data_IF_394348694697
#
_entry.id   IF_394348694697
#
_cell.length_a   1.000
_cell.length_b   1.000
_cell.length_c   1.000
_cell.angle_alpha   90.00
_cell.angle_beta   90.00
_cell.angle_gamma   90.00
#
_symmetry.space_group_name_H-M   'P 1'
#
loop_
_entity.id
_entity.type
_entity.pdbx_description
1 polymer ?
#
# COMPACT_ATOMS: atom_id res chain seq x y z
N UNK A 1 -12.92 22.22 -13.45
CA UNK A 1 -12.54 21.98 -12.68
C UNK A 1 -11.86 21.52 -12.24
N UNK A 2 -11.47 21.37 -12.28
CA UNK A 2 -11.05 21.22 -11.32
C UNK A 2 -10.52 20.75 -11.91
N UNK A 3 -9.91 20.35 -11.37
CA UNK A 3 -9.37 19.73 -10.72
C UNK A 3 -8.93 20.16 -10.52
N UNK A 4 -8.03 19.85 -10.45
CA UNK A 4 -7.67 19.76 -9.99
C UNK A 4 -7.15 19.76 -9.32
N UNK A 5 -7.48 19.80 -8.78
CA UNK A 5 -7.24 19.60 -8.05
C UNK A 5 -6.88 18.79 -7.33
N UNK A 6 -7.30 18.37 -7.83
CA UNK A 6 -6.73 17.54 -7.91
C UNK A 6 -5.52 17.63 -7.33
N UNK A 7 -5.23 18.03 -7.58
CA UNK A 7 -3.94 17.54 -7.84
C UNK A 7 -3.80 17.70 -6.04
N UNK A 8 -3.98 18.48 -5.33
CA UNK A 8 -3.78 18.96 -4.24
C UNK A 8 -3.44 18.33 -2.90
N UNK A 9 -4.98 17.30 -3.30
CA UNK A 9 -5.02 16.24 -2.36
C UNK A 9 -4.27 14.64 -2.15
N UNK A 10 -4.22 15.27 -2.99
CA UNK A 10 -2.76 14.12 -3.76
C UNK A 10 -1.82 13.83 -2.87
N UNK A 11 -1.14 15.04 -3.01
CA UNK A 11 0.19 15.71 -2.67
C UNK A 11 0.46 15.48 -0.90
N UNK A 12 -0.83 15.64 -0.60
CA UNK A 12 -0.86 15.41 1.07
C UNK A 12 -0.49 13.64 1.83
N UNK A 13 -0.73 12.84 0.72
CA UNK A 13 -0.96 11.68 1.30
C UNK A 13 -0.20 10.75 0.72
N UNK A 14 1.19 10.82 1.60
CA UNK A 14 1.88 9.79 1.36
C UNK A 14 1.62 8.32 0.91
N UNK A 15 2.17 7.43 -0.64
CA UNK A 15 2.14 5.97 -1.11
C UNK A 15 2.52 5.28 -0.16
N UNK A 16 3.05 5.61 0.92
CA UNK A 16 3.42 4.64 2.50
C UNK A 16 3.32 5.48 3.46
N UNK A 17 2.04 4.59 4.43
CA UNK A 17 1.50 5.11 5.78
C UNK A 17 3.18 4.73 6.70
N UNK A 18 3.24 5.77 7.59
CA UNK A 18 4.40 5.53 8.74
C UNK A 18 3.04 5.55 10.00
N UNK A 19 3.51 4.14 10.27
CA UNK A 19 2.99 4.22 11.82
C UNK A 19 1.73 4.81 11.58
N UNK A 20 0.60 4.11 10.98
CA UNK A 20 -0.97 5.04 10.47
C UNK A 20 -1.63 4.19 11.55
N UNK A 21 -2.62 4.49 12.78
CA UNK A 21 -3.14 3.64 13.09
C UNK A 21 -4.53 3.32 12.51
N UNK A 22 -4.67 4.23 10.91
CA UNK A 22 -5.89 3.45 10.20
C UNK A 22 -5.50 2.05 9.80
N UNK A 23 -4.80 1.43 10.14
CA UNK A 23 -4.23 0.38 9.50
C UNK A 23 -4.04 -0.58 10.47
N UNK A 24 -4.49 -0.43 11.99
CA UNK A 24 -4.46 -0.96 13.03
C UNK A 24 -5.24 -2.48 12.70
N UNK A 25 -4.73 -4.09 12.85
CA UNK A 25 -5.61 -5.01 12.64
C UNK A 25 -5.71 -5.36 11.25
N UNK A 26 -4.91 -4.42 10.20
CA UNK A 26 -4.96 -5.21 9.05
C UNK A 26 -3.62 -6.08 9.07
N UNK A 27 -3.73 -7.12 7.77
CA UNK A 27 -2.63 -7.89 7.80
C UNK A 27 -2.19 -7.77 6.71
N UNK A 28 -0.83 -8.35 6.53
CA UNK A 28 0.27 -7.93 5.85
C UNK A 28 0.32 -8.94 4.96
N UNK A 29 0.49 -9.02 3.49
CA UNK A 29 0.74 -9.89 2.92
C UNK A 29 2.29 -10.13 2.09
N UNK A 30 2.45 -9.15 1.89
CA UNK A 30 4.19 -9.06 1.57
C UNK A 30 4.46 -7.83 1.89
N UNK A 31 5.86 -7.92 1.66
CA UNK A 31 7.20 -7.22 2.31
C UNK A 31 7.96 -6.49 1.54
N UNK A 32 8.00 -5.77 1.22
CA UNK A 32 8.95 -5.11 -0.64
C UNK A 32 9.93 -4.58 0.17
N UNK A 33 11.23 -4.02 -0.94
CA UNK A 33 12.66 -3.34 -0.13
C UNK A 33 12.22 -1.78 -0.70
N UNK A 34 10.74 -1.61 -1.51
CA UNK A 34 11.01 -0.43 -1.82
C UNK A 34 10.00 0.16 -2.28
N UNK A 35 9.31 1.90 -1.90
CA UNK A 35 8.63 1.77 -2.17
C UNK A 35 7.50 1.50 -3.58
N UNK A 36 8.00 2.05 -4.71
CA UNK A 36 7.67 1.80 -6.01
C UNK A 36 6.69 0.58 -6.13
N UNK A 37 7.54 -0.55 -5.58
CA UNK A 37 6.85 -2.12 -5.73
C UNK A 37 6.09 -2.56 -5.15
N UNK A 38 5.74 -1.48 -3.88
CA UNK A 38 5.04 -2.00 -2.75
C UNK A 38 3.49 -1.24 -3.30
N UNK A 39 3.34 -0.16 -3.90
CA UNK A 39 2.65 1.09 -4.67
C UNK A 39 1.64 0.18 -5.49
N UNK A 40 3.25 -0.73 -6.41
CA UNK A 40 2.05 -0.74 -7.98
C UNK A 40 1.65 -2.04 -7.02
N UNK A 41 2.11 -3.03 -6.33
CA UNK A 41 0.84 -4.30 -5.79
C UNK A 41 -0.44 -3.68 -5.15
N UNK A 42 -0.04 -2.51 -4.38
CA UNK A 42 -1.27 -2.10 -3.52
C UNK A 42 -2.45 -1.65 -4.85
N UNK A 43 -2.41 -1.12 -6.04
CA UNK A 43 -2.90 -0.58 -7.04
C UNK A 43 -3.19 -1.71 -7.65
N UNK A 44 -2.55 -2.67 -7.81
CA UNK A 44 -3.50 -3.92 -8.57
C UNK A 44 -4.35 -4.22 -7.23
N UNK A 45 -3.81 -5.09 -6.17
CA UNK A 45 -4.99 -5.44 -5.75
C UNK A 45 -6.20 -4.35 -5.39
N UNK A 46 -6.29 -2.95 -5.63
CA UNK A 46 -7.39 -1.99 -5.33
C UNK A 46 -8.24 -2.64 -6.74
N UNK A 47 -7.39 -2.14 -7.76
CA UNK A 47 -7.77 -1.87 -8.95
C UNK A 47 -8.68 -3.97 -8.92
N UNK A 48 -8.47 -5.10 -8.39
CA UNK A 48 -9.16 -6.09 -8.12
C UNK A 48 -10.32 -6.06 -7.28
N UNK A 49 -9.94 -5.02 -6.77
CA UNK A 49 -11.35 -4.52 -5.14
C UNK A 49 -11.10 -5.20 -4.01
N UNK A 50 -10.03 -5.08 -3.73
CA UNK A 50 -9.21 -5.61 -2.21
C UNK A 50 -8.67 -4.00 -1.64
N UNK A 51 -9.27 -3.98 -0.70
CA UNK A 51 -8.77 -3.13 0.32
C UNK A 51 -7.32 -3.03 0.73
N UNK A 52 -6.48 -2.10 0.09
CA UNK A 52 -5.03 -2.63 0.36
C UNK A 52 -4.55 -1.43 0.72
N UNK A 53 -3.05 -1.23 1.47
CA UNK A 53 -2.32 -0.24 2.01
C UNK A 53 -1.04 -0.56 2.08
N UNK A 54 -0.46 0.58 1.85
CA UNK A 54 1.29 0.32 2.20
C UNK A 54 1.77 1.20 3.39
N UNK A 55 2.25 0.45 4.49
CA UNK A 55 2.12 0.24 5.36
C UNK A 55 4.03 0.52 5.89
N UNK A 56 4.93 1.56 6.68
CA UNK A 56 6.38 1.19 7.22
C UNK A 56 5.96 1.67 8.49
N UNK A 57 7.29 0.69 9.53
CA UNK A 57 7.34 0.96 10.62
C UNK A 57 8.44 2.68 11.14
N UNK A 58 9.16 2.69 9.85
CA UNK A 58 9.95 4.26 10.07
C UNK A 58 10.19 4.91 8.41
N UNK A 59 10.23 5.93 8.56
CA UNK A 59 10.78 6.61 7.53
C UNK A 59 11.62 5.99 6.58
N UNK A 60 11.37 6.02 5.18
CA UNK A 60 11.85 5.31 4.19
C UNK A 60 13.18 6.81 3.69
N UNK A 61 13.95 5.89 3.27
CA UNK A 61 15.05 6.93 2.79
C UNK A 61 15.07 7.96 1.44
N UNK A 62 15.70 8.81 1.19
CA UNK A 62 14.97 9.62 0.22
C UNK A 62 14.99 9.16 -1.17
N UNK A 63 15.59 7.11 -1.15
CA UNK A 63 14.95 6.72 -2.62
C UNK A 63 13.99 6.34 -2.08
N UNK A 64 13.43 6.45 -1.52
CA UNK A 64 12.47 5.18 -1.07
C UNK A 64 12.18 3.69 -0.98
N UNK A 65 13.70 3.66 -0.13
CA UNK A 65 13.60 2.25 0.01
C UNK A 65 13.61 2.20 1.74
N UNK A 66 13.35 1.07 1.86
CA UNK A 66 13.60 0.49 3.19
C UNK A 66 12.19 -0.17 3.59
N UNK A 67 12.00 -0.81 4.88
CA UNK A 67 10.94 -2.33 4.99
C UNK A 67 9.24 -1.52 4.66
N UNK A 68 8.62 -1.83 3.51
CA UNK A 68 7.33 -1.28 3.10
C UNK A 68 6.72 -2.59 3.50
N UNK A 69 5.70 -2.80 4.28
CA UNK A 69 4.59 -3.70 4.37
C UNK A 69 3.02 -3.77 3.39
N UNK A 70 3.10 -4.69 2.40
CA UNK A 70 1.42 -4.70 1.83
C UNK A 70 0.97 -4.87 2.82
N UNK A 71 -0.44 -4.54 2.90
CA UNK A 71 -1.62 -4.51 4.36
C UNK A 71 -3.12 -5.01 3.30
N UNK A 72 -3.68 -5.72 3.45
CA UNK A 72 -5.31 -5.60 3.43
C UNK A 72 -6.16 -5.74 4.64
N UNK A 73 -7.02 -4.94 4.05
CA UNK A 73 -8.27 -5.31 5.52
C UNK A 73 -8.49 -6.82 5.89
N UNK A 74 -9.18 -6.96 7.13
CA UNK A 74 -9.21 -7.66 7.96
C UNK A 74 -10.43 -8.53 6.67
N UNK A 75 -9.98 -10.35 6.60
CA UNK A 75 -10.66 -10.90 6.21
C UNK A 75 -10.64 -11.05 4.72
N UNK A 76 -9.58 -10.10 4.08
CA UNK A 76 -8.65 -10.18 2.58
C UNK A 76 -7.81 -11.07 2.12
N UNK A 77 -7.30 -11.31 3.53
CA UNK A 77 -5.57 -12.07 3.13
C UNK A 77 -5.22 -13.00 2.67
N UNK A 78 -6.86 -13.78 2.46
CA UNK A 78 -6.42 -15.20 1.09
C UNK A 78 -6.65 -14.71 0.19
N UNK A 79 -7.53 -13.88 -0.04
CA UNK A 79 -7.64 -13.57 -1.83
C UNK A 79 -6.63 -12.77 -2.04
N UNK A 80 -5.59 -12.22 -1.35
CA UNK A 80 -5.21 -10.84 -1.66
C UNK A 80 -3.58 -11.79 -2.13
N UNK A 81 -3.54 -12.81 -1.15
CA UNK A 81 -2.50 -13.66 -1.08
C UNK A 81 -2.38 -14.65 -2.15
N UNK A 82 -4.05 -14.85 -2.35
CA UNK A 82 -3.80 -16.28 -3.89
C UNK A 82 -3.36 -15.32 -4.98
N UNK A 83 -4.12 -13.75 -5.47
CA UNK A 83 -3.77 -13.48 -6.07
C UNK A 83 -1.75 -13.04 -6.55
N UNK A 84 -1.20 -12.69 -5.49
CA UNK A 84 0.01 -12.36 -5.30
C UNK A 84 1.11 -13.58 -6.17
N UNK A 85 0.22 -14.59 -5.54
CA UNK A 85 0.92 -16.38 -6.01
C UNK A 85 0.61 -16.71 -7.07
N UNK A 86 -0.61 -15.98 -7.81
CA UNK A 86 -0.43 -16.23 -9.05
C UNK A 86 -0.36 -15.49 -10.23
N UNK A 87 0.31 -14.37 -9.71
CA UNK A 87 0.42 -13.37 -10.60
C UNK A 87 1.81 -13.22 -10.94
N UNK A 88 2.56 -14.52 -10.16
CA UNK A 88 4.26 -14.37 -10.65
C UNK A 88 4.45 -14.92 -12.50
#
# INVERSE_FOLDING_TARGET
MRPLRLFGGTAKDPPVAIADPRFDGWETVGTFADQDTAVAWRDQLRALGIEAGCVADHPLDRHGRGDVYLVVAPGQWSRANEILENLD
#
